data_IF_511875952933
#
_entry.id   IF_511875952933
#
_cell.length_a   1.000
_cell.length_b   1.000
_cell.length_c   1.000
_cell.angle_alpha   90.00
_cell.angle_beta   90.00
_cell.angle_gamma   90.00
#
_symmetry.space_group_name_H-M   'P 1'
#
loop_
_entity.id
_entity.type
_entity.pdbx_description
1 polymer ?
#
# COMPACT_ATOMS: atom_id res chain seq x y z
N UNK A 1 -17.49 -4.00 5.82
CA UNK A 1 -16.09 -4.50 6.28
C UNK A 1 -16.73 -6.24 6.37
N UNK A 2 -16.14 -7.00 5.20
CA UNK A 2 -16.81 -8.95 5.17
C UNK A 2 -15.41 -9.11 5.71
N UNK A 3 -15.67 -10.02 7.02
CA UNK A 3 -14.41 -10.79 7.51
C UNK A 3 -14.11 -11.94 6.74
N UNK A 4 -14.99 -12.77 5.93
CA UNK A 4 -14.62 -14.05 5.37
C UNK A 4 -13.88 -13.82 3.91
N UNK A 5 -14.21 -12.38 2.93
CA UNK A 5 -13.64 -11.96 2.56
C UNK A 5 -12.19 -11.75 2.42
N UNK A 6 -12.25 -10.89 3.61
CA UNK A 6 -10.61 -10.17 4.13
C UNK A 6 -10.05 -11.46 4.42
N UNK A 7 -10.52 -12.97 4.87
CA UNK A 7 -9.44 -13.91 5.17
C UNK A 7 -9.06 -14.69 3.97
N UNK A 8 -9.82 -14.47 2.83
CA UNK A 8 -10.21 -15.37 1.51
C UNK A 8 -9.13 -14.38 0.87
N UNK A 9 -8.79 -13.01 0.62
CA UNK A 9 -8.00 -12.05 -0.09
C UNK A 9 -6.67 -12.53 0.70
N UNK A 10 -6.85 -12.35 1.62
CA UNK A 10 -5.30 -12.71 2.80
C UNK A 10 -4.83 -14.37 2.54
N UNK A 11 -5.36 -14.67 2.32
CA UNK A 11 -4.73 -16.27 1.77
C UNK A 11 -4.52 -16.79 0.71
N UNK A 12 -5.57 -15.66 -0.53
CA UNK A 12 -4.78 -15.71 -1.65
C UNK A 12 -3.50 -14.56 -2.24
N UNK A 13 -3.48 -13.38 -0.89
CA UNK A 13 -1.93 -12.65 -1.08
C UNK A 13 -1.19 -13.52 -0.65
N UNK A 14 -1.49 -14.35 0.68
CA UNK A 14 -0.18 -15.81 1.01
C UNK A 14 0.37 -16.41 0.23
N UNK A 15 -0.56 -17.04 -0.72
CA UNK A 15 -0.18 -18.08 -1.56
C UNK A 15 -0.03 -17.69 -3.09
N UNK A 16 -0.17 -16.09 -2.97
CA UNK A 16 0.30 -15.46 -4.28
C UNK A 16 2.16 -14.69 -4.11
N UNK A 17 2.56 -14.54 -2.90
CA UNK A 17 3.97 -14.21 -2.85
C UNK A 17 4.33 -15.88 -1.77
N UNK A 18 4.60 -15.42 -0.44
CA UNK A 18 5.09 -16.46 0.32
C UNK A 18 5.31 -17.86 0.57
N UNK A 19 4.33 -18.35 -0.22
CA UNK A 19 3.50 -19.83 -0.77
C UNK A 19 4.66 -20.15 -1.78
N UNK A 20 4.94 -19.31 -3.06
CA UNK A 20 5.59 -20.15 -4.01
C UNK A 20 7.46 -19.58 -4.18
N UNK A 21 7.94 -20.00 -5.34
CA UNK A 21 8.98 -19.16 -5.61
C UNK A 21 8.62 -18.24 -6.62
N UNK A 22 9.64 -16.94 -6.26
CA UNK A 22 8.22 -15.57 -7.04
C UNK A 22 6.99 -15.38 -6.37
N UNK A 23 6.67 -14.08 -7.52
CA UNK A 23 5.53 -14.04 -6.98
C UNK A 23 4.59 -13.36 -8.27
N UNK A 24 3.35 -13.77 -7.96
CA UNK A 24 1.79 -13.27 -8.66
C UNK A 24 1.45 -11.89 -8.39
N UNK A 25 2.45 -11.18 -9.29
CA UNK A 25 1.69 -9.61 -9.29
C UNK A 25 0.05 -9.45 -9.75
N UNK A 26 -0.35 -10.16 -10.03
CA UNK A 26 -1.51 -10.09 -10.74
C UNK A 26 -2.80 -10.31 -9.15
N UNK A 27 -2.39 -11.23 -8.81
CA UNK A 27 -3.01 -11.64 -7.46
C UNK A 27 -3.20 -10.09 -6.44
N UNK A 28 -2.10 -9.86 -6.49
CA UNK A 28 -1.67 -8.40 -5.42
C UNK A 28 -2.33 -7.78 -6.14
N UNK A 29 -1.94 -7.00 -7.46
CA UNK A 29 -2.71 -6.08 -8.17
C UNK A 29 -4.70 -6.05 -7.91
N UNK A 30 -5.10 -7.60 -8.15
CA UNK A 30 -6.72 -7.80 -7.80
C UNK A 30 -6.98 -7.91 -6.77
N UNK A 31 -6.47 -7.46 -5.67
CA UNK A 31 -6.69 -7.53 -4.07
C UNK A 31 -6.63 -6.43 -4.07
N UNK A 32 -5.77 -5.35 -4.23
CA UNK A 32 -4.89 -4.29 -3.44
C UNK A 32 -6.03 -3.03 -4.86
N UNK A 33 -5.89 -3.67 -5.45
CA UNK A 33 -6.67 -2.74 -6.37
C UNK A 33 -8.84 -2.39 -6.92
N UNK A 34 -9.03 -3.72 -6.15
CA UNK A 34 -10.51 -3.74 -6.20
C UNK A 34 -11.34 -3.73 -4.86
N UNK A 35 -10.73 -3.44 -3.82
CA UNK A 35 -11.08 -3.56 -2.54
C UNK A 35 -11.00 -1.87 -1.64
N UNK A 36 -12.30 -1.64 -1.35
CA UNK A 36 -12.45 -0.72 -0.43
C UNK A 36 -11.22 -0.39 0.53
N UNK A 37 -10.58 0.74 1.21
CA UNK A 37 -9.25 1.03 2.41
C UNK A 37 -10.63 0.70 3.30
N UNK A 38 -11.53 0.58 4.23
CA UNK A 38 -11.58 -0.20 5.41
C UNK A 38 -11.57 -1.77 5.02
N UNK A 39 -11.68 -2.62 3.77
CA UNK A 39 -11.64 -4.03 3.72
C UNK A 39 -10.24 -4.20 3.88
N UNK A 40 -9.00 -3.24 2.76
CA UNK A 40 -8.04 -3.48 2.61
C UNK A 40 -6.76 -3.38 4.15
N UNK A 41 -7.59 -2.81 4.96
CA UNK A 41 -6.83 -2.88 6.38
C UNK A 41 -7.54 -4.31 7.02
N UNK A 42 -8.64 -4.54 6.80
CA UNK A 42 -9.08 -5.87 7.64
C UNK A 42 -8.41 -7.69 6.43
N UNK A 43 -7.95 -6.97 5.51
CA UNK A 43 -7.22 -8.10 4.72
C UNK A 43 -5.73 -7.78 5.25
N UNK A 44 -5.34 -6.75 5.83
CA UNK A 44 -3.81 -6.60 5.76
C UNK A 44 -3.40 -7.22 7.09
N UNK A 45 -4.35 -7.16 8.48
CA UNK A 45 -4.60 -7.98 9.43
C UNK A 45 -5.03 -9.57 9.56
N UNK A 46 -5.58 -10.14 8.33
CA UNK A 46 -5.56 -11.42 8.97
C UNK A 46 -4.27 -11.88 7.66
N UNK A 47 -3.65 -11.32 6.80
CA UNK A 47 -2.54 -11.51 5.94
C UNK A 47 -1.28 -11.60 7.05
N UNK A 48 -1.05 -10.56 8.12
CA UNK A 48 -0.04 -10.43 8.85
C UNK A 48 -0.08 -11.63 10.16
N UNK A 49 -1.42 -12.15 10.13
CA UNK A 49 -1.79 -13.50 11.24
C UNK A 49 -1.48 -14.50 10.29
N UNK A 50 -1.64 -14.71 9.02
CA UNK A 50 -0.99 -15.97 8.00
C UNK A 50 0.11 -15.72 8.05
N UNK A 51 1.09 -14.74 7.64
CA UNK A 51 2.35 -14.68 7.01
C UNK A 51 3.27 -14.47 7.97
N UNK A 52 2.76 -13.88 9.25
CA UNK A 52 3.76 -13.34 10.48
C UNK A 52 4.85 -12.53 10.21
N UNK A 53 4.69 -11.83 8.90
CA UNK A 53 5.16 -10.46 8.43
C UNK A 53 4.29 -9.51 8.16
N UNK A 54 4.43 -8.43 7.80
CA UNK A 54 3.76 -7.18 7.01
C UNK A 54 3.63 -6.90 5.93
N UNK A 55 2.33 -7.33 5.12
CA UNK A 55 2.67 -7.31 3.55
C UNK A 55 3.00 -5.77 2.79
N UNK A 56 3.72 -5.13 3.85
CA UNK A 56 4.73 -4.15 3.12
C UNK A 56 6.40 -4.72 2.88
N UNK A 57 6.50 -5.45 3.79
CA UNK A 57 7.87 -6.25 3.99
C UNK A 57 7.61 -7.53 2.56
N UNK A 58 6.72 -8.03 2.68
CA UNK A 58 6.75 -8.76 1.70
C UNK A 58 6.21 -8.18 -0.13
N UNK A 59 5.87 -7.12 0.05
CA UNK A 59 5.53 -6.62 -1.38
C UNK A 59 7.40 -5.92 -1.79
N UNK A 60 8.34 -5.67 -0.24
CA UNK A 60 9.35 -5.06 -0.15
C UNK A 60 10.60 -6.70 -1.07
N UNK A 61 10.15 -7.79 -0.35
CA UNK A 61 10.81 -8.57 -0.86
C UNK A 61 11.02 -9.54 -2.35
N UNK A 62 9.31 -8.98 -2.67
CA UNK A 62 9.12 -9.98 -3.76
C UNK A 62 8.36 -9.38 -4.95
N UNK A 63 8.52 -7.97 -4.92
CA UNK A 63 8.60 -6.97 -6.10
C UNK A 63 9.55 -5.96 -6.40
N UNK A 64 9.88 -5.02 -7.51
CA UNK A 64 10.56 -3.87 -7.74
C UNK A 64 9.92 -2.85 -8.59
N UNK A 65 10.30 -1.81 -8.48
CA UNK A 65 9.90 -0.46 -9.77
C UNK A 65 8.56 0.22 -9.37
N UNK A 66 8.18 -0.25 -10.27
CA UNK A 66 7.01 0.63 -10.33
C UNK A 66 5.82 0.19 -9.92
N UNK A 67 5.52 -1.22 -9.74
CA UNK A 67 4.52 -2.02 -9.53
C UNK A 67 4.93 -1.83 -7.88
N UNK A 68 6.00 -2.57 -7.12
CA UNK A 68 6.27 -2.28 -5.81
C UNK A 68 6.10 -0.73 -5.28
N UNK A 69 6.42 0.17 -5.55
CA UNK A 69 6.24 1.40 -5.35
C UNK A 69 4.38 1.76 -5.81
N UNK A 70 4.03 1.56 -6.63
CA UNK A 70 2.20 1.79 -6.70
C UNK A 70 1.34 0.78 -5.53
N UNK A 71 1.77 -0.43 -5.21
CA UNK A 71 1.23 -1.38 -3.96
C UNK A 71 1.44 -0.63 -2.50
N UNK A 72 2.71 -0.16 -2.58
CA UNK A 72 2.88 0.77 -1.12
C UNK A 72 2.55 1.75 -1.09
N UNK A 73 2.15 2.24 -2.15
CA UNK A 73 1.21 3.80 -2.23
C UNK A 73 -0.42 3.22 -1.62
N UNK A 74 -1.26 2.08 -2.50
CA UNK A 74 -2.15 1.89 -1.60
C UNK A 74 -2.42 1.46 -0.21
N UNK A 75 -1.33 0.76 0.58
CA UNK A 75 -1.20 -0.08 0.95
C UNK A 75 -0.91 1.27 2.31
N UNK A 76 0.08 2.04 1.78
CA UNK A 76 0.04 3.16 3.39
C UNK A 76 -1.00 4.63 3.22
N UNK A 77 -1.86 4.47 1.90
CA UNK A 77 -3.13 5.40 1.81
C UNK A 77 -4.39 4.77 2.97
N UNK A 78 -4.35 3.38 2.40
CA UNK A 78 -5.24 2.60 3.25
C UNK A 78 -5.57 2.69 4.49
N UNK A 79 -3.84 2.30 5.41
CA UNK A 79 -3.93 2.18 6.85
C UNK A 79 -3.93 3.87 7.39
N UNK A 80 -2.81 5.33 6.78
CA UNK A 80 -3.30 6.16 6.80
C UNK A 80 -2.88 7.07 6.00
N UNK A 81 -3.99 7.85 5.44
CA UNK A 81 -3.90 8.67 4.13
C UNK A 81 -2.68 10.13 4.86
N UNK A 82 -3.37 10.73 5.82
CA UNK A 82 -2.40 11.67 6.31
C UNK A 82 -0.88 11.75 6.36
N UNK A 83 -1.14 10.84 6.89
CA UNK A 83 0.58 10.05 6.74
C UNK A 83 1.37 9.64 5.79
N UNK A 84 0.75 9.10 5.06
CA UNK A 84 1.49 8.89 3.76
C UNK A 84 1.85 10.29 2.99
N UNK A 85 1.22 11.31 2.74
CA UNK A 85 1.05 12.62 2.47
C UNK A 85 2.43 13.39 3.17
N UNK A 86 2.07 13.18 4.04
CA UNK A 86 3.26 13.95 5.35
C UNK A 86 4.50 12.78 4.61
N UNK A 87 4.48 12.00 4.47
CA UNK A 87 5.52 11.55 3.89
C UNK A 87 6.18 11.52 2.73
N UNK A 88 5.71 11.99 1.92
CA UNK A 88 5.86 12.45 0.58
C UNK A 88 6.14 13.81 -0.26
N UNK A 89 5.31 14.49 0.55
CA UNK A 89 5.87 15.65 1.25
C UNK A 89 7.27 15.76 1.76
N UNK A 90 7.64 14.88 3.06
CA UNK A 90 9.10 15.00 2.83
C UNK A 90 10.07 14.31 2.37
N UNK A 91 9.71 13.71 1.36
CA UNK A 91 10.51 12.78 0.36
C UNK A 91 10.94 13.58 -0.73
N UNK A 92 9.81 14.87 -0.80
CA UNK A 92 10.16 15.76 -1.83
C UNK A 92 10.97 17.16 -1.46
N UNK A 93 11.03 17.12 -0.15
CA UNK A 93 11.87 18.10 0.13
C UNK A 93 13.56 17.63 0.24
N UNK A 94 13.85 16.48 1.14
CA UNK A 94 14.84 16.13 1.45
C UNK A 94 15.62 15.74 0.40
N UNK A 95 15.77 15.54 -0.44
CA UNK A 95 16.68 15.75 -1.15
C UNK A 95 17.58 16.71 -1.89
N UNK A 96 18.83 16.87 -2.19
CA UNK A 96 19.65 18.22 -3.06
C UNK A 96 18.56 18.76 -3.80
N UNK A 97 18.01 19.55 -3.30
CA UNK A 97 16.66 20.35 -4.30
C UNK A 97 15.55 19.81 -4.00
N UNK A 98 14.40 20.22 -4.52
CA UNK A 98 13.00 20.41 -4.11
C UNK A 98 12.59 19.50 -5.55
N UNK A 99 11.38 18.17 -5.00
CA UNK A 99 10.50 17.94 -6.60
C UNK A 99 9.26 18.30 -6.47
N UNK A 100 9.78 19.76 -6.67
CA UNK A 100 8.90 20.67 -7.24
C UNK A 100 7.39 20.49 -7.57
N UNK A 101 6.76 19.40 -8.51
CA UNK A 101 6.06 18.93 -9.32
C UNK A 101 5.38 17.96 -8.11
N UNK A 102 6.33 17.26 -7.07
CA UNK A 102 4.96 16.55 -6.27
C UNK A 102 5.08 17.45 -5.34
N UNK A 103 5.39 18.52 -4.79
CA UNK A 103 5.34 19.21 -3.49
C UNK A 103 3.81 20.22 -4.28
N UNK A 104 3.86 20.34 -5.38
CA UNK A 104 3.17 21.84 -5.79
C UNK A 104 1.50 21.29 -6.04
N UNK A 105 2.13 19.72 -6.37
CA UNK A 105 0.49 18.70 -6.47
C UNK A 105 0.40 18.08 -5.14
N UNK A 106 0.89 18.06 -4.52
CA UNK A 106 0.22 17.66 -2.64
C UNK A 106 -0.42 18.76 -2.31
N UNK A 107 0.33 19.74 -1.77
CA UNK A 107 -0.32 20.99 -1.51
C UNK A 107 -1.08 21.33 -1.92
N UNK A 108 -1.57 21.46 -3.43
CA UNK A 108 -2.83 22.36 -3.75
C UNK A 108 -4.30 20.88 -4.18
N UNK A 109 -3.73 19.79 -3.67
CA UNK A 109 -4.92 18.89 -4.24
C UNK A 109 -5.29 18.53 -2.61
N UNK A 110 -4.69 18.81 -1.62
CA UNK A 110 -4.94 18.18 -0.23
C UNK A 110 -5.24 19.62 0.68
N UNK A 111 -5.24 20.51 -0.01
CA UNK A 111 -4.84 21.66 0.72
C UNK A 111 -6.72 22.07 1.63
N UNK A 112 -7.48 21.52 0.85
CA UNK A 112 -9.24 21.54 1.27
C UNK A 112 -9.71 20.37 1.91
N UNK A 113 -9.01 18.73 1.76
CA UNK A 113 -9.19 17.63 2.21
C UNK A 113 -8.44 16.93 3.48
N UNK A 114 -7.34 17.26 3.60
CA UNK A 114 -6.12 16.62 4.73
C UNK A 114 -5.65 17.97 5.63
N UNK A 115 -5.44 19.21 5.29
CA UNK A 115 -5.23 20.39 5.94
C UNK A 115 -6.40 21.13 6.80
N UNK A 116 -7.41 20.76 6.90
CA UNK A 116 -8.54 21.27 7.82
C UNK A 116 -9.24 20.58 8.23
#
# INVERSE_FOLDING_TARGET
IDRDQAQQDAEKLYAAGEQKFGTDESAFIEVLALRNFYQLTAVFDEYQKLAGKDILESIDSEMSGNIESGLKAIVRSARNRPEYFAYKLYKAMRLAGTNDSTLIRIIVSRSEVILI
#
